data_IF_024626554064
#
_entry.id   IF_024626554064
#
_cell.length_a   1.000
_cell.length_b   1.000
_cell.length_c   1.000
_cell.angle_alpha   90.00
_cell.angle_beta   90.00
_cell.angle_gamma   90.00
#
_symmetry.space_group_name_H-M   'P 1'
#
loop_
_entity.id
_entity.type
_entity.pdbx_description
1 polymer ?
#
# COMPACT_ATOMS: atom_id res chain seq x y z
N UNK A 1 -14.22 10.38 -11.50
CA UNK A 1 -12.96 9.27 -11.00
C UNK A 1 -13.24 10.45 -10.07
N UNK A 2 -12.63 9.62 -8.60
CA UNK A 2 -12.42 10.20 -7.21
C UNK A 2 -11.23 9.52 -7.21
N UNK A 3 -9.81 10.31 -6.82
CA UNK A 3 -8.91 10.14 -6.65
C UNK A 3 -8.18 10.97 -6.06
N UNK A 4 -7.21 10.58 -4.58
CA UNK A 4 -6.72 11.77 -3.94
C UNK A 4 -6.03 12.38 -4.71
N UNK A 5 -5.43 13.76 -4.59
CA UNK A 5 -4.10 14.63 -4.79
C UNK A 5 -3.47 14.53 -3.42
N UNK A 6 -2.30 14.06 -3.23
CA UNK A 6 -1.18 13.50 -2.80
C UNK A 6 0.11 14.85 -2.66
N UNK A 7 -0.06 15.85 -3.59
CA UNK A 7 0.49 16.90 -3.62
C UNK A 7 0.59 17.53 -2.31
N UNK A 8 -0.30 17.98 -1.35
CA UNK A 8 -0.18 18.86 -0.24
C UNK A 8 0.77 17.88 0.89
N UNK A 9 0.97 16.67 1.24
CA UNK A 9 1.54 15.80 1.50
C UNK A 9 3.10 16.07 1.50
N UNK A 10 3.68 15.62 -0.12
CA UNK A 10 4.82 16.05 -0.65
C UNK A 10 5.49 16.95 -0.52
N UNK A 11 4.77 18.29 -0.61
CA UNK A 11 5.22 19.66 0.07
C UNK A 11 5.28 19.59 1.27
N UNK A 12 4.71 19.51 2.40
CA UNK A 12 4.73 19.59 3.62
C UNK A 12 5.71 18.73 4.60
N UNK A 13 5.72 17.55 4.09
CA UNK A 13 6.35 16.04 4.61
C UNK A 13 7.25 15.90 3.77
N UNK A 14 7.49 16.30 2.69
CA UNK A 14 8.77 15.53 1.73
C UNK A 14 8.03 13.80 1.58
N UNK A 15 6.81 14.03 1.82
CA UNK A 15 6.18 12.54 1.53
C UNK A 15 5.64 11.82 0.23
N UNK A 16 5.73 11.36 -0.37
CA UNK A 16 5.41 10.25 -1.44
C UNK A 16 5.37 8.58 -1.47
N UNK A 17 4.08 7.94 -2.13
CA UNK A 17 3.81 6.98 -2.08
C UNK A 17 4.82 6.63 -3.05
N UNK A 18 5.74 5.60 -2.83
CA UNK A 18 6.46 4.63 -3.31
C UNK A 18 6.29 3.54 -4.00
N UNK A 19 5.42 3.12 -4.12
CA UNK A 19 4.62 1.47 -4.80
C UNK A 19 3.50 1.55 -5.26
N UNK A 20 3.97 1.37 -6.33
CA UNK A 20 2.82 1.11 -7.97
C UNK A 20 1.58 -0.29 -7.38
N UNK A 21 0.69 0.33 -7.92
CA UNK A 21 -0.50 -1.03 -7.72
C UNK A 21 -0.17 -2.77 -7.92
N UNK A 22 1.05 -3.04 -9.06
CA UNK A 22 1.33 -4.19 -8.82
C UNK A 22 2.38 -4.45 -7.57
N UNK A 23 2.68 -3.69 -7.25
CA UNK A 23 3.50 -3.89 -6.25
C UNK A 23 2.80 -4.15 -4.75
N UNK A 24 1.54 -3.21 -4.55
CA UNK A 24 0.70 -3.71 -3.63
C UNK A 24 -0.06 -4.96 -3.97
N UNK A 25 -0.43 -5.29 -5.05
CA UNK A 25 -1.32 -6.21 -5.07
C UNK A 25 -0.05 -7.95 -4.95
N UNK A 26 0.97 -7.99 -5.55
CA UNK A 26 1.58 -8.61 -4.88
C UNK A 26 2.47 -8.81 -3.33
N UNK A 27 2.74 -7.94 -3.03
CA UNK A 27 2.68 -8.22 -1.26
C UNK A 27 1.25 -8.05 -0.66
N UNK A 28 0.25 -8.24 -0.96
CA UNK A 28 -0.80 -8.85 -0.71
C UNK A 28 -1.40 -10.13 -0.64
N UNK A 29 -0.87 -10.68 -1.71
CA UNK A 29 -0.90 -12.32 -2.41
C UNK A 29 -0.17 -12.84 -1.85
N UNK A 30 1.30 -12.44 -1.06
CA UNK A 30 2.61 -12.89 -0.51
C UNK A 30 2.52 -13.26 0.91
N UNK A 31 1.21 -12.06 1.55
CA UNK A 31 0.87 -11.83 3.17
C UNK A 31 0.14 -13.32 3.17
N UNK A 32 -0.91 -13.56 2.49
CA UNK A 32 -2.32 -14.15 2.16
C UNK A 32 -1.35 -15.69 1.57
N UNK A 33 -0.67 -15.89 1.27
CA UNK A 33 -0.13 -17.10 0.65
C UNK A 33 0.37 -17.71 1.88
N UNK A 34 1.47 -16.87 2.80
CA UNK A 34 2.15 -17.26 3.76
C UNK A 34 1.30 -17.61 4.69
N UNK A 35 0.35 -16.72 5.27
CA UNK A 35 -0.40 -16.84 6.54
C UNK A 35 -2.10 -16.71 6.15
N UNK A 36 -2.41 -18.48 5.57
CA UNK A 36 -3.64 -18.53 5.19
C UNK A 36 -4.65 -17.81 6.60
N UNK A 37 -4.61 -18.52 7.55
CA UNK A 37 -5.48 -18.13 8.57
C UNK A 37 -5.28 -16.55 8.71
N UNK A 38 -4.70 -16.15 8.86
CA UNK A 38 -4.10 -14.64 9.52
C UNK A 38 -3.04 -14.94 10.53
N UNK A 39 -3.35 -13.93 11.37
CA UNK A 39 -2.74 -13.68 12.95
C UNK A 39 -3.17 -14.40 13.60
N UNK A 40 -2.46 -15.71 14.39
CA UNK A 40 -3.16 -16.35 15.71
C UNK A 40 -3.57 -15.49 16.58
N UNK A 41 -4.28 -15.87 17.30
CA UNK A 41 -4.73 -14.68 18.74
C UNK A 41 -3.62 -15.48 19.81
#
# INVERSE_FOLDING_TARGET
MCYADSSKAEKELGWKAKYELEEMCEDSWRWQSMNPNGYEE
#
